data_IF_270111747596
#
_entry.id   IF_270111747596
#
_cell.length_a   1.000
_cell.length_b   1.000
_cell.length_c   1.000
_cell.angle_alpha   90.00
_cell.angle_beta   90.00
_cell.angle_gamma   90.00
#
_symmetry.space_group_name_H-M   'P 1'
#
loop_
_entity.id
_entity.type
_entity.pdbx_description
1 polymer ?
#
# COMPACT_ATOMS: atom_id res chain seq x y z
N UNK A 1 8.05 73.42 -31.37
CA UNK A 1 7.81 71.81 -31.81
C UNK A 1 8.34 70.70 -31.66
N UNK A 2 9.17 70.91 -30.68
CA UNK A 2 10.56 69.89 -31.07
C UNK A 2 10.34 68.69 -29.76
N UNK A 3 8.81 69.00 -28.76
CA UNK A 3 9.29 68.14 -27.76
C UNK A 3 8.09 66.88 -27.64
N UNK A 4 7.40 66.97 -28.62
CA UNK A 4 6.18 66.08 -28.61
C UNK A 4 6.32 64.72 -29.55
N UNK A 5 7.39 64.78 -30.57
CA UNK A 5 8.18 63.85 -31.44
C UNK A 5 8.97 63.04 -29.50
N UNK A 6 9.67 63.67 -29.23
CA UNK A 6 10.84 62.71 -28.26
C UNK A 6 9.83 62.19 -27.22
N UNK A 7 8.97 62.36 -26.70
CA UNK A 7 7.84 61.54 -25.51
C UNK A 7 7.29 60.65 -26.50
N UNK A 8 6.65 60.67 -27.50
CA UNK A 8 6.37 59.42 -28.48
C UNK A 8 7.59 58.62 -28.53
N UNK A 9 8.71 59.07 -28.91
CA UNK A 9 9.93 58.03 -29.06
C UNK A 9 10.45 57.12 -27.60
N UNK A 10 10.42 57.93 -26.58
CA UNK A 10 10.31 57.17 -25.20
C UNK A 10 9.23 56.15 -25.11
N UNK A 11 8.01 56.35 -25.16
CA UNK A 11 6.89 55.96 -24.88
C UNK A 11 6.80 54.23 -25.36
N UNK A 12 7.59 54.77 -27.04
CA UNK A 12 7.74 53.43 -27.57
C UNK A 12 8.66 52.56 -27.31
N UNK A 13 9.86 52.86 -26.91
CA UNK A 13 11.00 52.42 -26.34
C UNK A 13 10.67 51.85 -24.98
N UNK A 14 9.40 52.18 -24.20
CA UNK A 14 9.47 51.92 -22.87
C UNK A 14 8.52 50.30 -22.90
N UNK A 15 7.62 50.44 -23.47
CA UNK A 15 6.57 49.34 -23.89
C UNK A 15 7.71 47.98 -24.66
N UNK A 16 8.28 48.23 -25.57
CA UNK A 16 9.08 46.93 -26.32
C UNK A 16 10.01 46.72 -25.10
N UNK A 17 11.02 47.11 -24.69
CA UNK A 17 11.19 47.00 -23.32
C UNK A 17 10.74 45.72 -22.17
N UNK A 18 9.34 46.77 -22.05
CA UNK A 18 8.66 45.82 -20.93
C UNK A 18 7.94 44.75 -21.77
N UNK A 19 7.57 44.68 -22.83
CA UNK A 19 7.20 43.16 -23.86
C UNK A 19 8.30 42.25 -23.65
N UNK A 20 9.57 42.82 -23.92
CA UNK A 20 10.74 42.18 -23.89
C UNK A 20 11.17 41.53 -22.41
N UNK A 21 11.07 42.24 -21.49
CA UNK A 21 11.25 41.40 -20.24
C UNK A 21 10.09 40.44 -19.64
N UNK A 22 8.58 40.70 -20.13
CA UNK A 22 7.81 39.38 -20.06
C UNK A 22 8.60 38.23 -20.46
N UNK A 23 8.85 38.02 -21.73
CA UNK A 23 9.49 36.98 -22.04
C UNK A 23 10.69 36.27 -21.72
N UNK A 24 11.35 36.98 -20.34
CA UNK A 24 12.26 36.28 -19.81
C UNK A 24 12.35 36.10 -18.95
N UNK A 25 11.49 35.81 -17.99
CA UNK A 25 10.87 35.35 -16.43
C UNK A 25 10.26 34.14 -16.56
N UNK A 26 10.10 32.85 -17.17
CA UNK A 26 9.13 32.26 -16.47
C UNK A 26 9.87 30.87 -16.73
N UNK A 27 11.21 30.60 -16.38
CA UNK A 27 11.46 29.15 -16.18
C UNK A 27 10.60 28.44 -14.84
N UNK A 28 9.76 28.61 -14.60
CA UNK A 28 8.89 27.63 -13.46
C UNK A 28 9.67 26.53 -13.50
N UNK A 29 10.62 26.53 -12.47
CA UNK A 29 11.44 25.39 -11.86
C UNK A 29 10.32 24.13 -11.53
N UNK A 30 9.96 23.58 -12.53
CA UNK A 30 9.05 22.18 -12.40
C UNK A 30 10.07 21.52 -11.65
N UNK A 31 8.83 20.90 -10.37
CA UNK A 31 9.69 19.97 -9.45
C UNK A 31 10.27 18.66 -10.06
N UNK A 32 11.41 18.71 -9.57
CA UNK A 32 12.45 17.76 -10.80
C UNK A 32 11.55 16.18 -10.86
N UNK A 33 11.31 16.57 -11.86
CA UNK A 33 10.09 15.28 -12.57
C UNK A 33 11.40 14.21 -12.80
N UNK A 34 11.07 13.14 -11.65
CA UNK A 34 12.16 11.65 -11.65
C UNK A 34 11.43 10.97 -12.48
N UNK A 35 12.21 10.18 -13.54
CA UNK A 35 12.15 9.25 -14.70
C UNK A 35 12.49 8.16 -14.06
N UNK A 36 11.14 6.99 -14.09
CA UNK A 36 11.56 5.75 -13.88
C UNK A 36 11.53 4.91 -15.24
N UNK A 37 11.83 3.21 -15.04
CA UNK A 37 12.07 2.95 -16.37
C UNK A 37 10.48 1.47 -16.49
N UNK A 38 9.72 1.87 -17.41
CA UNK A 38 8.70 0.92 -17.50
C UNK A 38 8.95 -0.48 -18.34
N UNK A 39 8.49 -1.75 -17.65
CA UNK A 39 8.47 -2.98 -18.52
C UNK A 39 7.19 -3.68 -18.18
N UNK A 40 6.21 -3.49 -19.39
CA UNK A 40 4.82 -3.81 -19.31
C UNK A 40 4.35 -5.54 -20.25
N UNK A 41 4.02 -6.16 -19.66
CA UNK A 41 3.34 -7.44 -20.04
C UNK A 41 1.77 -7.28 -19.93
N UNK A 42 1.92 -7.19 -21.84
CA UNK A 42 0.24 -7.21 -21.97
C UNK A 42 -0.47 -5.90 -22.09
N UNK A 43 -1.72 -4.79 -21.57
CA UNK A 43 -2.07 -4.08 -22.18
C UNK A 43 -1.99 -3.20 -21.29
N UNK A 44 -1.44 -2.05 -20.93
CA UNK A 44 -0.80 -1.17 -20.01
C UNK A 44 -1.14 0.32 -20.85
N UNK A 45 -1.55 1.14 -20.14
CA UNK A 45 -1.50 2.48 -20.29
C UNK A 45 -0.91 3.51 -19.29
N UNK A 46 -0.46 4.56 -19.76
CA UNK A 46 -0.16 5.89 -18.67
C UNK A 46 -0.60 7.03 -19.20
N UNK A 47 -1.11 7.87 -18.29
CA UNK A 47 -2.08 8.76 -18.58
C UNK A 47 -3.12 8.62 -19.61
N UNK A 48 -3.27 7.29 -19.57
CA UNK A 48 -5.01 7.48 -21.30
C UNK A 48 -3.99 7.03 -21.92
N UNK A 49 -2.69 6.71 -22.34
CA UNK A 49 -1.61 6.51 -23.80
C UNK A 49 -1.50 5.14 -23.70
N UNK A 50 -1.79 4.18 -24.44
CA UNK A 50 -1.24 2.78 -24.54
C UNK A 50 0.82 3.29 -24.83
N UNK A 51 1.55 2.24 -23.39
CA UNK A 51 2.46 2.29 -23.55
C UNK A 51 3.45 0.73 -23.64
N UNK A 52 4.55 0.60 -24.55
CA UNK A 52 5.11 -0.20 -24.25
C UNK A 52 6.53 -0.05 -23.38
N UNK A 53 6.80 -1.61 -23.40
CA UNK A 53 8.62 -2.16 -22.76
C UNK A 53 8.90 -1.08 -22.79
N UNK A 54 10.00 -0.66 -21.72
CA UNK A 54 11.33 -0.19 -21.94
C UNK A 54 11.37 1.77 -21.48
N UNK A 55 9.72 2.36 -21.72
CA UNK A 55 9.42 3.26 -21.83
C UNK A 55 9.38 3.96 -20.57
N UNK A 56 9.86 5.39 -21.01
CA UNK A 56 10.46 6.48 -19.61
C UNK A 56 8.92 6.57 -18.99
N UNK A 57 8.34 6.29 -17.69
CA UNK A 57 7.56 7.27 -16.85
C UNK A 57 8.16 8.80 -15.85
N UNK A 58 6.98 9.47 -16.11
CA UNK A 58 7.39 10.54 -15.10
C UNK A 58 6.79 10.57 -13.90
N UNK A 59 7.26 10.82 -12.86
CA UNK A 59 6.64 11.47 -11.42
C UNK A 59 5.29 12.02 -12.05
N UNK A 60 4.06 11.47 -11.12
CA UNK A 60 2.74 11.78 -11.37
C UNK A 60 1.83 11.67 -12.32
N UNK A 61 2.50 10.42 -13.10
CA UNK A 61 1.81 9.81 -13.84
C UNK A 61 0.77 8.83 -13.35
N UNK A 62 -0.24 8.32 -13.99
CA UNK A 62 -1.70 7.48 -13.64
C UNK A 62 -1.26 6.16 -14.28
N UNK A 63 -1.09 5.52 -14.15
CA UNK A 63 -0.78 3.85 -14.43
C UNK A 63 -1.88 2.85 -13.91
N UNK A 64 -2.85 2.63 -15.65
CA UNK A 64 -3.78 1.41 -15.47
C UNK A 64 -3.21 0.01 -16.61
N UNK A 65 -3.48 -0.81 -15.84
CA UNK A 65 -2.93 -2.01 -16.50
C UNK A 65 -4.56 -3.34 -16.66
N UNK A 66 -5.12 -3.33 -18.03
CA UNK A 66 -5.82 -4.24 -18.32
C UNK A 66 -5.85 -5.90 -17.80
N UNK A 67 -6.84 -6.53 -18.51
CA UNK A 67 -7.11 -7.99 -18.13
C UNK A 67 -5.60 -8.34 -18.27
N UNK A 68 -5.37 -9.68 -17.35
CA UNK A 68 -3.95 -10.17 -17.44
C UNK A 68 -3.02 -9.54 -18.26
N UNK A 69 -2.49 -8.48 -17.79
CA UNK A 69 -1.85 -7.49 -18.11
C UNK A 69 -1.06 -7.13 -16.74
N UNK A 70 0.49 -6.83 -16.30
CA UNK A 70 0.95 -6.44 -15.10
C UNK A 70 2.29 -5.50 -16.07
N UNK A 71 2.48 -4.92 -15.02
CA UNK A 71 3.44 -4.01 -15.58
C UNK A 71 4.55 -3.88 -14.12
N UNK A 72 5.87 -3.74 -14.96
CA UNK A 72 7.24 -2.85 -13.30
C UNK A 72 7.68 -2.08 -14.12
N UNK A 73 7.67 -0.89 -12.67
CA UNK A 73 8.03 0.37 -12.78
C UNK A 73 9.52 0.09 -11.97
N UNK A 74 10.79 0.61 -12.40
CA UNK A 74 12.25 0.60 -11.60
C UNK A 74 12.57 2.25 -11.51
N UNK A 75 12.47 2.62 -10.41
CA UNK A 75 12.58 3.62 -9.80
C UNK A 75 13.95 3.70 -9.59
N UNK A 76 15.21 3.07 -10.14
CA UNK A 76 16.24 2.77 -9.94
C UNK A 76 16.58 2.63 -8.65
N UNK A 77 17.10 3.97 -7.98
CA UNK A 77 17.82 3.65 -6.28
C UNK A 77 16.95 3.74 -5.18
N UNK A 78 15.26 4.78 -5.74
CA UNK A 78 14.59 4.18 -5.04
C UNK A 78 13.81 3.32 -4.91
N UNK A 79 13.96 2.16 -5.37
CA UNK A 79 13.25 0.49 -5.46
C UNK A 79 12.01 0.57 -6.94
N UNK A 80 11.61 -0.20 -6.70
CA UNK A 80 10.81 -0.91 -7.84
C UNK A 80 9.30 -1.08 -7.16
N UNK A 81 8.26 -1.45 -7.94
CA UNK A 81 6.98 -1.35 -8.03
C UNK A 81 6.01 -1.91 -9.32
N UNK A 82 5.83 -3.19 -8.75
CA UNK A 82 4.96 -3.80 -9.18
C UNK A 82 3.15 -4.36 -9.65
N UNK A 83 2.98 -3.61 -10.63
CA UNK A 83 1.21 -3.74 -10.71
C UNK A 83 0.94 -4.81 -11.29
N UNK A 84 -0.31 -5.32 -11.41
CA UNK A 84 -0.71 -6.47 -11.40
C UNK A 84 -1.82 -5.72 -12.51
N UNK A 85 -2.58 -7.31 -12.85
CA UNK A 85 -3.76 -6.72 -13.72
C UNK A 85 -5.19 -6.70 -12.93
N UNK A 86 -5.88 -5.03 -14.16
CA UNK A 86 -6.85 -4.51 -13.61
C UNK A 86 -6.71 -3.01 -12.37
N UNK A 87 -5.96 -3.54 -12.55
CA UNK A 87 -5.09 -2.22 -11.06
C UNK A 87 -5.03 -1.24 -12.17
N UNK A 88 -5.40 -0.12 -10.97
CA UNK A 88 -5.21 1.14 -11.87
C UNK A 88 -4.40 2.19 -10.29
N UNK A 89 -3.33 2.87 -10.86
CA UNK A 89 -2.62 3.56 -9.58
C UNK A 89 -1.65 5.13 -10.07
N UNK A 90 -2.13 5.67 -9.40
CA UNK A 90 -1.18 7.03 -9.57
C UNK A 90 -0.21 7.47 -8.38
N UNK A 91 1.05 7.41 -9.42
CA UNK A 91 2.62 7.23 -8.82
C UNK A 91 3.49 8.31 -8.91
N UNK A 92 3.74 8.83 -7.72
CA UNK A 92 4.92 10.33 -7.31
C UNK A 92 6.20 9.60 -6.77
N UNK A 93 6.88 9.79 -7.12
CA UNK A 93 8.17 9.36 -6.69
C UNK A 93 9.00 11.03 -7.08
N UNK A 94 10.02 11.12 -5.69
CA UNK A 94 10.94 11.96 -5.60
C UNK A 94 12.68 11.29 -5.63
N UNK A 95 13.68 12.12 -4.92
CA UNK A 95 14.70 11.40 -4.13
C UNK A 95 14.46 10.17 -3.49
N UNK A 96 13.95 10.63 -2.53
CA UNK A 96 13.69 10.37 -1.19
C UNK A 96 12.17 9.54 -0.49
N UNK A 97 11.09 9.77 -1.66
CA UNK A 97 10.24 9.49 -1.35
C UNK A 97 9.32 8.52 -2.77
N UNK A 98 8.15 7.73 -2.47
CA UNK A 98 7.61 7.18 -3.27
C UNK A 98 6.38 6.93 -2.57
N UNK A 99 5.31 7.80 -3.33
CA UNK A 99 3.85 8.33 -3.03
C UNK A 99 2.53 7.47 -4.16
N UNK A 100 2.16 6.64 -3.45
CA UNK A 100 0.82 5.84 -4.49
C UNK A 100 0.03 6.06 -4.07
N UNK A 101 -0.74 6.40 -5.02
CA UNK A 101 -2.63 6.03 -4.88
C UNK A 101 -3.10 4.89 -5.70
N UNK A 102 -3.68 3.91 -5.05
CA UNK A 102 -3.85 2.92 -5.46
C UNK A 102 -5.64 2.36 -5.69
N UNK A 103 -6.05 2.80 -6.19
CA UNK A 103 -7.60 2.78 -6.92
C UNK A 103 -8.26 1.54 -6.51
N UNK A 104 -7.70 0.69 -7.57
CA UNK A 104 -8.09 -0.84 -7.74
C UNK A 104 -6.55 -1.76 -7.89
N UNK A 105 -7.16 -2.81 -7.38
CA UNK A 105 -6.20 -4.18 -8.11
C UNK A 105 -5.38 -4.17 -6.85
N UNK A 106 -4.34 -5.05 -7.25
CA UNK A 106 -3.06 -5.68 -6.54
C UNK A 106 -1.27 -4.81 -7.26
N UNK A 107 -0.58 -4.50 -6.20
CA UNK A 107 -0.09 -3.74 -6.28
C UNK A 107 1.40 -4.79 -5.36
N UNK A 108 2.51 -4.45 -5.56
CA UNK A 108 3.59 -5.09 -4.99
C UNK A 108 4.91 -3.58 -4.58
N UNK A 109 5.18 -3.06 -3.70
CA UNK A 109 6.41 -2.09 -3.59
C UNK A 109 7.08 -2.46 -2.85
N UNK A 110 8.46 -2.17 -3.84
CA UNK A 110 9.94 -2.61 -2.99
C UNK A 110 10.50 -1.16 -3.08
N UNK A 111 10.72 -1.21 -1.38
CA UNK A 111 11.96 0.18 -1.47
C UNK A 111 13.00 0.42 -0.64
N UNK A 112 13.82 1.17 -1.52
CA UNK A 112 15.85 1.17 -0.28
C UNK A 112 15.30 1.32 1.24
N UNK A 113 15.93 0.87 1.95
CA UNK A 113 16.37 2.00 3.11
C UNK A 113 16.72 3.40 2.68
N UNK A 114 15.64 4.42 3.32
CA UNK A 114 16.42 5.85 3.49
C UNK A 114 15.26 6.28 2.79
N UNK A 115 13.93 5.06 1.95
CA UNK A 115 13.22 6.47 0.89
C UNK A 115 11.89 6.20 1.81
N UNK A 116 10.64 6.83 1.89
CA UNK A 116 9.74 7.30 2.41
C UNK A 116 8.82 6.85 1.74
N UNK A 117 7.79 5.55 1.87
CA UNK A 117 7.08 4.98 1.12
C UNK A 117 5.72 5.31 1.81
N UNK A 118 4.67 6.20 0.90
CA UNK A 118 2.74 5.62 1.29
C UNK A 118 2.35 5.75 -0.16
N UNK A 119 1.51 4.49 0.15
CA UNK A 119 0.19 4.22 -0.69
C UNK A 119 -1.02 4.66 0.14
N UNK A 120 -2.25 5.52 -0.76
CA UNK A 120 -3.25 5.83 -0.42
C UNK A 120 -3.82 5.05 -1.10
N UNK A 121 -5.23 4.00 -0.65
CA UNK A 121 -5.97 3.66 -0.73
C UNK A 121 -7.27 4.08 -0.84
N UNK A 122 -8.49 4.07 -1.14
CA UNK A 122 -10.06 4.59 -0.81
C UNK A 122 -9.90 4.67 0.56
N UNK A 123 -9.30 3.43 1.33
CA UNK A 123 -9.95 3.01 3.01
C UNK A 123 -9.13 3.29 4.06
N UNK A 124 -7.44 3.49 3.65
CA UNK A 124 -6.90 3.34 4.11
C UNK A 124 -5.02 3.77 3.16
N UNK A 125 -4.46 3.99 4.27
CA UNK A 125 -2.98 4.70 3.91
C UNK A 125 -2.19 3.87 4.63
N UNK A 126 -1.22 3.12 3.52
CA UNK A 126 -0.22 2.28 4.09
C UNK A 126 1.46 3.20 4.26
N UNK A 127 2.01 3.08 5.38
CA UNK A 127 3.00 3.76 5.18
C UNK A 127 4.09 2.83 5.83
N UNK A 128 5.29 3.27 4.97
CA UNK A 128 7.03 1.84 4.99
C UNK A 128 7.72 2.57 5.80
N UNK A 129 8.16 1.79 6.44
CA UNK A 129 9.41 2.26 7.10
C UNK A 129 10.50 2.90 6.22
N UNK A 130 10.76 4.37 6.80
CA UNK A 130 11.71 4.24 5.94
C UNK A 130 13.21 4.38 6.65
N UNK A 131 13.59 3.38 7.73
CA UNK A 131 14.67 3.27 8.69
C UNK A 131 15.27 1.83 7.62
N UNK A 132 14.56 0.97 7.02
CA UNK A 132 14.87 -0.11 6.04
C UNK A 132 14.19 -0.31 4.72
N UNK A 133 14.71 -1.23 4.35
CA UNK A 133 14.25 -1.91 2.94
C UNK A 133 12.91 -1.90 3.02
N UNK A 134 11.79 -2.33 2.78
CA UNK A 134 10.24 -2.81 2.93
C UNK A 134 10.09 -3.71 1.28
N UNK A 135 9.22 -4.74 1.62
CA UNK A 135 8.63 -5.01 0.61
C UNK A 135 7.04 -5.65 0.97
N UNK A 136 6.02 -5.19 0.10
CA UNK A 136 4.54 -5.26 0.68
C UNK A 136 4.12 -4.87 -0.34
N UNK A 137 2.97 -6.05 -0.83
CA UNK A 137 2.03 -6.20 -1.36
C UNK A 137 0.63 -5.48 -0.46
N UNK A 138 -0.23 -4.44 -1.39
CA UNK A 138 -1.32 -3.85 -1.59
C UNK A 138 -2.64 -4.44 -2.88
N UNK A 139 -3.39 -4.96 -1.95
CA UNK A 139 -4.61 -5.48 -3.16
C UNK A 139 -5.75 -4.82 -2.56
N UNK A 140 -6.31 -4.10 -3.16
CA UNK A 140 -7.45 -3.29 -3.10
C UNK A 140 -8.69 -3.58 -3.58
N UNK A 141 -9.56 -4.63 -3.56
CA UNK A 141 -10.68 -5.60 -4.29
C UNK A 141 -10.60 -7.31 -4.27
N UNK A 142 -9.75 -7.54 -3.02
CA UNK A 142 -9.84 -9.19 -3.14
C UNK A 142 -11.39 -9.59 -2.64
N UNK A 143 -12.50 -8.56 -2.67
CA UNK A 143 -13.36 -9.13 -2.37
C UNK A 143 -14.40 -9.08 -3.66
N UNK A 144 -15.13 -10.04 -3.95
CA UNK A 144 -16.29 -10.44 -5.44
C UNK A 144 -17.32 -8.95 -5.86
N UNK A 145 -17.55 -8.27 -5.17
CA UNK A 145 -18.23 -7.25 -5.69
C UNK A 145 -17.63 -5.56 -5.14
N UNK A 146 -18.04 -4.86 -5.97
CA UNK A 146 -17.64 -3.36 -6.05
C UNK A 146 -17.79 -2.37 -4.64
N UNK A 147 -19.03 -2.97 -4.15
CA UNK A 147 -19.29 -2.15 -2.40
C UNK A 147 -18.48 -3.06 -1.81
N UNK A 148 -17.72 -4.08 -1.84
CA UNK A 148 -16.64 -4.83 -1.13
C UNK A 148 -14.96 -4.10 -1.10
N UNK A 149 -14.90 -2.73 -0.75
CA UNK A 149 -13.60 -2.19 -0.71
C UNK A 149 -13.17 -2.30 0.19
N UNK A 150 -12.49 -3.90 0.19
CA UNK A 150 -11.78 -4.10 1.59
C UNK A 150 -9.89 -3.80 0.74
N UNK A 151 -9.06 -3.24 1.39
CA UNK A 151 -7.95 -2.96 1.34
C UNK A 151 -7.58 -4.75 2.45
N UNK A 152 -6.51 -5.18 1.55
CA UNK A 152 -5.10 -6.41 2.01
C UNK A 152 -3.72 -5.66 2.13
N UNK A 153 -3.53 -5.90 2.67
CA UNK A 153 -2.02 -5.50 3.08
C UNK A 153 -0.70 -6.93 3.96
N UNK A 154 0.07 -7.14 3.05
CA UNK A 154 1.13 -8.52 3.44
C UNK A 154 2.25 -7.72 3.17
N UNK A 155 3.27 -7.86 4.05
CA UNK A 155 4.54 -7.42 4.40
C UNK A 155 5.66 -8.72 4.25
N UNK A 156 6.18 -8.52 3.09
CA UNK A 156 7.31 -9.89 3.10
C UNK A 156 8.11 -9.16 3.68
N UNK A 157 9.07 -8.12 3.66
CA UNK A 157 9.89 -7.37 4.58
C UNK A 157 9.76 -6.62 4.99
N UNK A 158 10.40 -5.80 6.16
CA UNK A 158 10.43 -4.59 6.84
C UNK A 158 9.41 -4.69 7.48
N UNK A 159 8.44 -3.36 7.54
CA UNK A 159 7.39 -2.78 8.45
C UNK A 159 6.16 -2.00 7.59
N UNK A 160 5.49 -2.04 7.81
CA UNK A 160 4.58 -1.23 7.37
C UNK A 160 3.80 -0.81 8.16
N UNK A 161 2.92 0.33 8.54
CA UNK A 161 1.79 0.99 8.69
C UNK A 161 0.66 1.29 8.57
N UNK A 162 -0.23 0.47 8.77
CA UNK A 162 -1.29 0.29 8.04
C UNK A 162 -2.53 1.95 8.75
N UNK A 163 -2.96 2.71 8.13
CA UNK A 163 -3.92 3.70 9.05
C UNK A 163 -5.26 3.97 8.07
N UNK A 164 -5.99 4.13 8.73
CA UNK A 164 -7.46 3.88 8.48
C UNK A 164 -7.86 5.39 9.80
N UNK A 165 -7.43 6.64 9.50
CA UNK A 165 -8.16 8.06 10.35
C UNK A 165 -8.16 7.58 11.96
N UNK A 166 -9.10 6.53 12.15
CA UNK A 166 -9.08 6.15 13.55
C UNK A 166 -8.36 5.13 14.12
N UNK A 167 -7.91 3.95 13.44
CA UNK A 167 -6.41 3.15 13.88
C UNK A 167 -5.65 3.11 12.76
N UNK A 168 -3.86 2.49 13.81
CA UNK A 168 -2.90 2.72 12.90
C UNK A 168 -2.99 1.06 13.32
N UNK A 169 -2.94 -0.12 12.19
CA UNK A 169 -1.93 -1.20 12.69
C UNK A 169 -0.82 -1.54 12.15
N UNK A 170 -0.26 -2.11 12.71
CA UNK A 170 1.47 -2.37 12.17
C UNK A 170 1.28 -3.71 11.57
N UNK A 171 1.90 -3.57 10.26
CA UNK A 171 2.36 -4.89 9.74
C UNK A 171 3.77 -4.92 9.55
N UNK A 172 4.08 -6.30 10.02
CA UNK A 172 5.48 -6.86 10.03
C UNK A 172 5.90 -7.60 9.12
N UNK A 173 7.19 -7.93 8.55
CA UNK A 173 7.39 -8.92 8.05
C UNK A 173 7.18 -10.00 7.73
N UNK A 174 6.27 -10.97 7.11
CA UNK A 174 5.17 -12.07 6.97
C UNK A 174 3.90 -12.10 8.06
N UNK A 175 3.44 -11.37 8.42
CA UNK A 175 2.07 -10.64 8.55
C UNK A 175 1.83 -10.18 7.65
N UNK A 176 -0.14 -10.26 8.10
CA UNK A 176 -0.77 -9.37 7.14
C UNK A 176 -1.89 -8.82 7.73
N UNK A 177 -2.54 -7.80 6.92
CA UNK A 177 -3.65 -6.78 7.66
C UNK A 177 -4.72 -6.39 6.44
N UNK A 178 -5.97 -7.04 6.98
CA UNK A 178 -6.83 -6.18 6.19
C UNK A 178 -7.89 -5.26 6.43
N UNK A 179 -8.20 -3.84 6.30
CA UNK A 179 -9.64 -2.87 6.59
C UNK A 179 -10.17 -2.72 5.85
N UNK A 180 -11.11 -2.11 6.12
CA UNK A 180 -12.45 -2.43 5.49
C UNK A 180 -13.68 -3.11 6.17
N UNK A 181 -14.49 -3.18 5.87
CA UNK A 181 -16.29 -3.62 6.89
C UNK A 181 -16.06 -5.74 6.84
N UNK A 182 -15.85 -6.80 7.11
CA UNK A 182 -16.22 -7.71 6.88
C UNK A 182 -17.61 -7.90 7.22
N UNK A 183 -17.97 -7.16 8.11
CA UNK A 183 -19.20 -7.33 8.56
C UNK A 183 -20.50 -7.04 7.29
N UNK A 184 -20.11 -6.69 6.22
CA UNK A 184 -21.24 -6.14 4.84
C UNK A 184 -21.75 -7.65 4.38
N UNK A 185 -23.36 -8.04 4.73
CA UNK A 185 -23.40 -9.51 3.70
C UNK A 185 -23.17 -9.29 2.56
N UNK A 186 -22.91 -10.30 2.13
CA UNK A 186 -21.75 -10.50 0.48
C UNK A 186 -20.76 -10.71 -0.09
N UNK A 187 -19.84 -9.61 1.08
CA UNK A 187 -18.45 -9.86 0.97
C UNK A 187 -17.99 -11.12 0.93
N UNK A 188 -17.03 -11.78 0.40
CA UNK A 188 -15.87 -12.56 0.95
C UNK A 188 -14.41 -12.10 1.42
N UNK A 189 -14.13 -12.56 2.64
CA UNK A 189 -12.85 -11.97 3.24
C UNK A 189 -11.67 -12.44 2.17
N UNK A 190 -10.91 -11.13 2.37
CA UNK A 190 -9.93 -11.26 1.81
C UNK A 190 -8.86 -12.52 1.98
N UNK A 191 -9.15 -14.05 2.25
CA UNK A 191 -7.84 -14.47 2.82
C UNK A 191 -6.56 -15.04 1.97
N UNK A 192 -5.71 -15.25 2.69
CA UNK A 192 -4.32 -15.52 2.34
C UNK A 192 -4.75 -16.66 1.18
N UNK A 193 -4.30 -16.48 0.28
CA UNK A 193 -4.36 -18.13 -0.84
C UNK A 193 -3.15 -18.94 -0.16
N UNK A 194 -3.93 -20.39 0.75
CA UNK A 194 -2.81 -21.12 1.80
C UNK A 194 -3.07 -21.74 3.19
N UNK A 195 -3.88 -20.43 4.00
CA UNK A 195 -4.73 -21.07 4.78
C UNK A 195 -6.06 -21.15 4.81
N UNK A 196 -6.08 -22.85 4.66
CA UNK A 196 -7.13 -23.04 4.92
C UNK A 196 -7.93 -22.97 6.22
N UNK A 197 -8.89 -22.59 5.99
CA UNK A 197 -9.56 -22.85 7.11
C UNK A 197 -9.42 -23.65 8.33
N UNK A 198 -9.44 -24.08 9.48
CA UNK A 198 -9.41 -24.67 10.68
C UNK A 198 -10.36 -25.63 10.19
N UNK A 199 -10.18 -27.24 9.14
CA UNK A 199 -10.72 -27.75 8.81
C UNK A 199 -11.74 -28.18 10.41
N UNK A 200 -13.25 -27.85 10.37
CA UNK A 200 -13.63 -28.39 11.57
C UNK A 200 -13.50 -29.63 11.74
N UNK A 201 -12.77 -30.50 12.57
CA UNK A 201 -13.03 -31.73 12.94
C UNK A 201 -13.71 -32.11 12.89
N UNK A 202 -14.45 -32.30 11.82
CA UNK A 202 -16.13 -33.62 12.30
C UNK A 202 -15.40 -34.52 13.25
N UNK A 203 -16.03 -34.75 14.27
CA UNK A 203 -15.96 -35.62 15.22
C UNK A 203 -16.04 -35.20 17.01
N UNK A 204 -16.25 -34.12 17.03
CA UNK A 204 -16.28 -33.64 18.74
C UNK A 204 -17.09 -33.06 18.29
N UNK A 205 -18.49 -33.38 19.23
CA UNK A 205 -19.74 -32.98 19.46
C UNK A 205 -19.76 -31.55 20.40
N UNK A 206 -20.57 -30.47 19.45
CA UNK A 206 -20.83 -29.07 20.14
C UNK A 206 -20.90 -28.95 21.76
N UNK A 207 -19.80 -28.88 22.34
CA UNK A 207 -19.40 -28.63 24.29
C UNK A 207 -17.98 -28.55 24.24
N UNK A 208 -17.24 -27.87 24.25
CA UNK A 208 -16.31 -27.40 24.53
C UNK A 208 -14.97 -27.80 23.68
N UNK A 209 -14.77 -25.81 23.02
CA UNK A 209 -13.24 -25.71 22.39
C UNK A 209 -12.94 -24.73 22.80
N UNK A 210 -12.92 -24.24 24.31
CA UNK A 210 -12.08 -23.73 24.47
C UNK A 210 -10.27 -23.69 24.62
N UNK A 211 -9.51 -22.82 24.24
CA UNK A 211 -8.30 -22.86 24.66
C UNK A 211 -7.02 -23.64 24.13
N UNK A 212 -6.60 -24.02 22.76
CA UNK A 212 -5.26 -24.29 22.56
C UNK A 212 -4.59 -22.87 21.86
N UNK A 213 -3.93 -21.80 22.13
CA UNK A 213 -2.54 -20.97 21.57
C UNK A 213 -1.50 -21.87 22.74
N UNK A 214 -0.75 -22.23 21.85
CA UNK A 214 0.43 -22.43 21.87
C UNK A 214 1.03 -22.05 20.93
N UNK A 215 2.16 -20.52 21.06
CA UNK A 215 2.92 -20.16 21.84
C UNK A 215 4.22 -19.82 21.02
N UNK A 216 4.23 -18.81 20.21
CA UNK A 216 6.09 -18.45 19.53
C UNK A 216 5.90 -16.88 19.59
N UNK A 217 6.28 -15.93 20.53
CA UNK A 217 6.82 -14.75 20.49
C UNK A 217 6.12 -13.25 21.27
N UNK A 218 6.50 -13.01 21.99
CA UNK A 218 6.25 -11.87 23.02
C UNK A 218 4.91 -11.33 23.37
N UNK A 219 4.75 -11.18 24.61
CA UNK A 219 4.43 -10.12 25.89
C UNK A 219 3.74 -9.17 25.05
N UNK A 220 2.43 -8.61 25.38
CA UNK A 220 1.88 -7.84 26.30
C UNK A 220 0.50 -8.45 26.98
N UNK A 221 0.26 -8.49 27.54
CA UNK A 221 -1.08 -8.49 28.71
C UNK A 221 -2.35 -8.16 28.57
N UNK A 222 -3.51 -8.79 28.21
CA UNK A 222 -5.00 -8.91 28.94
C UNK A 222 -5.55 -10.04 29.39
N UNK A 223 -5.76 -9.89 30.78
CA UNK A 223 -6.31 -11.03 31.44
C UNK A 223 -7.61 -10.89 31.34
N UNK A 224 -8.07 -11.91 30.52
CA UNK A 224 -9.74 -11.99 30.87
C UNK A 224 -9.83 -12.85 32.16
N UNK A 225 -10.91 -11.93 32.59
CA UNK A 225 -11.67 -12.75 34.09
C UNK A 225 -12.28 -13.64 34.11
N UNK A 226 -12.15 -14.92 34.92
CA UNK A 226 -13.05 -15.68 34.79
C UNK A 226 -14.42 -15.56 35.69
N UNK A 227 -15.49 -16.00 34.97
CA UNK A 227 -16.74 -15.81 35.79
C UNK A 227 -16.57 -16.65 36.82
N UNK A 228 -17.53 -16.19 38.10
CA UNK A 228 -17.34 -16.52 39.39
C UNK A 228 -19.20 -16.76 40.17
N UNK A 229 -19.45 -18.18 39.95
CA UNK A 229 -20.36 -18.58 40.98
C UNK A 229 -20.78 -20.18 41.13
N UNK A 230 -20.35 -20.90 42.10
CA UNK A 230 -20.63 -22.36 42.70
C UNK A 230 -20.35 -23.20 42.41
N UNK A 231 -19.47 -23.90 43.67
CA UNK A 231 -19.03 -25.20 43.77
C UNK A 231 -19.87 -26.16 42.95
N UNK A 232 -18.84 -27.57 42.41
CA UNK A 232 -19.06 -28.68 43.67
C UNK A 232 -17.76 -29.36 43.02
N UNK A 233 -17.17 -30.12 44.24
CA UNK A 233 -15.95 -31.03 43.68
C UNK A 233 -15.52 -32.05 42.92
N UNK A 234 -14.39 -31.74 42.29
CA UNK A 234 -14.48 -33.08 41.03
C UNK A 234 -12.95 -33.67 41.52
N UNK A 235 -12.97 -34.82 41.68
CA UNK A 235 -12.02 -36.19 41.70
C UNK A 235 -11.03 -36.33 40.76
N UNK A 236 -9.86 -35.64 40.93
CA UNK A 236 -9.25 -36.38 39.86
C UNK A 236 -8.21 -37.92 40.26
N UNK A 237 -8.89 -38.95 39.86
CA UNK A 237 -8.46 -40.08 39.49
C UNK A 237 -8.08 -40.16 38.04
N UNK A 238 -7.00 -40.43 37.81
CA UNK A 238 -7.08 -40.83 36.22
C UNK A 238 -4.80 -40.35 36.16
N UNK A 239 -4.63 -41.24 35.11
CA UNK A 239 -2.73 -41.27 35.25
C UNK A 239 -2.18 -40.72 34.65
N UNK A 240 -1.02 -39.39 35.18
CA UNK A 240 -0.51 -38.44 34.21
C UNK A 240 0.81 -39.48 33.46
N UNK A 241 1.13 -39.33 32.16
CA UNK A 241 1.75 -39.38 31.30
C UNK A 241 2.89 -38.73 30.88
N UNK A 242 3.86 -38.65 31.88
CA UNK A 242 5.31 -37.27 31.76
C UNK A 242 5.49 -38.00 30.59
N UNK A 243 5.82 -36.96 29.48
CA UNK A 243 7.07 -37.18 28.44
C UNK A 243 7.74 -35.78 28.50
N UNK A 244 9.19 -36.68 28.91
CA UNK A 244 10.30 -35.60 29.09
C UNK A 244 11.33 -35.68 27.65
N UNK A 245 11.64 -34.46 27.18
CA UNK A 245 12.43 -33.92 26.14
C UNK A 245 13.66 -34.84 26.34
N UNK A 246 14.28 -35.86 25.68
CA UNK A 246 15.72 -36.70 25.89
C UNK A 246 16.56 -35.84 24.79
N UNK A 247 17.88 -35.27 24.68
CA UNK A 247 18.38 -34.67 24.08
C UNK A 247 19.06 -35.37 22.73
#
# INVERSE_FOLDING_TARGET
MYGKKLIRKSLTFLTAVAVWSAFSMSIIAAPGDRMGEIIVSGQVSVDGQSVVSNSTIISGSTIATGANSSAVINLGKNGRVEIFSDATVSLKFTNNSIVGILSSGKVEVSNSAGIATSFTTKNATVVADSGQTNTFSIDVGCADEERCTQTYVETTVGLAILKNGATDKQVAAGTDATLGNPSQTGCKPCLRPGLGAPIPIAGIGSGLVGAILVGIGGVVGAAILLNRRNRTTVDLGGPVILVSPGR
#
